data_IF_855061725701
#
_entry.id   IF_855061725701
#
_cell.length_a   1.000
_cell.length_b   1.000
_cell.length_c   1.000
_cell.angle_alpha   90.00
_cell.angle_beta   90.00
_cell.angle_gamma   90.00
#
_symmetry.space_group_name_H-M   'P 1'
#
loop_
_entity.id
_entity.type
_entity.pdbx_description
1 polymer ?
#
# COMPACT_ATOMS: atom_id res chain seq x y z
N UNK A 1 10.22 11.92 -10.85
CA UNK A 1 8.96 11.64 -9.48
C UNK A 1 9.41 10.61 -8.89
N UNK A 2 9.26 10.88 -7.35
CA UNK A 2 9.71 9.73 -6.68
C UNK A 2 9.01 8.98 -6.40
N UNK A 3 9.51 7.86 -5.59
CA UNK A 3 8.42 6.63 -5.11
C UNK A 3 8.80 6.22 -3.79
N UNK A 4 7.39 6.36 -3.25
CA UNK A 4 6.76 5.90 -1.83
C UNK A 4 6.33 4.86 -1.27
N UNK A 5 7.00 4.40 -0.16
CA UNK A 5 6.35 2.66 -0.13
C UNK A 5 6.09 2.74 1.37
N UNK A 6 4.09 2.66 1.30
CA UNK A 6 3.27 2.75 2.50
C UNK A 6 3.37 1.27 2.28
N UNK A 7 4.11 0.71 3.95
CA UNK A 7 3.67 -0.36 4.35
C UNK A 7 3.16 -0.34 5.52
N UNK A 8 2.33 -1.46 5.54
CA UNK A 8 1.17 -1.96 6.20
C UNK A 8 0.90 -2.86 7.08
N UNK A 9 1.00 -2.77 8.68
CA UNK A 9 1.28 -4.25 9.63
C UNK A 9 -0.58 -3.84 9.93
N UNK A 10 -0.41 -6.14 9.20
CA UNK A 10 -2.01 -6.52 9.07
C UNK A 10 -2.26 -7.13 10.96
N UNK A 11 -3.39 -6.81 11.30
CA UNK A 11 -4.15 -7.45 12.16
C UNK A 11 -4.14 -8.54 12.31
N UNK A 12 -3.75 -9.57 13.57
CA UNK A 12 -3.80 -11.40 13.28
C UNK A 12 -4.92 -11.90 12.40
N UNK A 13 -6.38 -10.98 12.73
CA UNK A 13 -7.77 -11.90 11.73
C UNK A 13 -8.17 -11.10 10.95
N UNK A 14 -6.74 -10.38 9.93
CA UNK A 14 -6.71 -9.87 8.58
C UNK A 14 -7.83 -10.11 7.58
N UNK A 15 -7.54 -11.42 7.61
CA UNK A 15 -7.75 -12.27 6.49
C UNK A 15 -9.49 -13.08 6.60
N UNK A 16 -9.80 -13.33 7.94
CA UNK A 16 -11.55 -12.94 8.64
C UNK A 16 -12.23 -12.19 8.39
N UNK A 17 -11.62 -11.00 8.48
CA UNK A 17 -12.60 -9.41 8.67
C UNK A 17 -12.08 -8.72 7.22
N UNK A 18 -11.13 -9.55 6.00
CA UNK A 18 -11.17 -8.18 4.99
C UNK A 18 -12.44 -8.27 4.16
N UNK A 19 -13.08 -9.67 4.02
CA UNK A 19 -14.61 -9.77 2.93
C UNK A 19 -14.99 -8.30 2.99
N UNK A 20 -16.03 -8.29 4.49
CA UNK A 20 -16.60 -6.94 4.24
C UNK A 20 -15.86 -5.82 4.56
N UNK A 21 -15.06 -5.94 4.07
CA UNK A 21 -13.80 -4.22 3.63
C UNK A 21 -13.39 -4.17 1.95
N UNK A 22 -13.44 -5.47 1.74
CA UNK A 22 -12.64 -5.60 0.61
C UNK A 22 -12.84 -4.78 -0.62
N UNK A 23 -14.10 -4.71 -0.90
CA UNK A 23 -14.68 -3.81 -2.24
C UNK A 23 -14.58 -3.07 -2.39
N UNK A 24 -14.66 -1.78 -0.55
CA UNK A 24 -14.12 -0.57 -1.11
C UNK A 24 -12.53 -0.31 -1.00
N UNK A 25 -11.96 -1.01 -0.14
CA UNK A 25 -10.50 -0.89 -0.04
C UNK A 25 -10.14 -1.35 -1.57
N UNK A 26 -10.69 -2.60 -2.21
CA UNK A 26 -9.78 -2.34 -3.54
C UNK A 26 -10.39 -1.14 -4.63
N UNK A 27 -11.70 -0.78 -4.13
CA UNK A 27 -11.94 0.43 -5.44
C UNK A 27 -11.19 1.79 -5.28
N UNK A 28 -10.82 1.99 -3.75
CA UNK A 28 -10.02 2.60 -3.49
C UNK A 28 -8.96 2.68 -4.00
N UNK A 29 -8.13 1.35 -3.94
CA UNK A 29 -6.83 1.38 -4.79
C UNK A 29 -7.05 1.40 -6.15
N UNK A 30 -7.84 1.17 -6.85
CA UNK A 30 -7.82 0.98 -8.40
C UNK A 30 -7.94 2.45 -8.60
N UNK A 31 -8.83 3.06 -8.11
CA UNK A 31 -9.11 4.27 -8.33
C UNK A 31 -7.49 5.12 -8.07
N UNK A 32 -6.65 5.10 -7.32
CA UNK A 32 -5.29 5.47 -7.21
C UNK A 32 -4.47 4.92 -8.37
N UNK A 33 -4.33 3.75 -8.57
CA UNK A 33 -4.04 3.28 -9.89
C UNK A 33 -4.25 4.09 -11.22
N UNK A 34 -5.82 4.29 -11.42
CA UNK A 34 -5.92 5.24 -12.21
C UNK A 34 -5.77 6.19 -12.52
N UNK A 35 -5.34 7.03 -11.46
CA UNK A 35 -4.75 8.03 -11.34
C UNK A 35 -3.14 8.33 -11.66
N UNK A 36 -2.56 7.14 -11.65
CA UNK A 36 -1.14 7.09 -11.55
C UNK A 36 -0.93 6.81 -10.40
N UNK A 37 -0.90 7.40 -9.15
CA UNK A 37 -0.72 7.15 -7.71
C UNK A 37 -0.38 6.01 -7.35
N UNK A 38 -0.85 5.00 -7.68
CA UNK A 38 -0.83 3.95 -7.30
C UNK A 38 -0.19 2.58 -7.93
N UNK A 39 0.78 2.71 -8.05
CA UNK A 39 2.00 1.46 -9.26
C UNK A 39 1.58 0.12 -8.78
N UNK A 40 1.81 -0.16 -7.90
CA UNK A 40 1.42 -1.70 -7.33
C UNK A 40 0.89 -1.74 -5.81
N UNK A 41 0.42 -2.67 -5.81
CA UNK A 41 0.49 -3.18 -4.29
C UNK A 41 -0.18 -4.63 -3.69
N UNK A 42 0.26 -5.11 -2.67
CA UNK A 42 -0.49 -6.58 -2.03
C UNK A 42 0.25 -7.39 -1.05
N UNK A 43 -0.47 -7.76 0.01
CA UNK A 43 0.18 -8.35 0.91
C UNK A 43 1.61 -9.66 0.52
N UNK A 44 2.24 -9.22 1.60
CA UNK A 44 3.61 -9.97 1.57
C UNK A 44 3.14 -11.80 1.94
N UNK A 45 3.66 -13.12 1.89
CA UNK A 45 3.26 -14.29 2.82
C UNK A 45 4.77 -14.82 2.67
N UNK A 46 4.94 -15.62 4.02
CA UNK A 46 5.65 -16.66 4.26
C UNK A 46 5.15 -17.97 4.47
N UNK A 47 5.43 -18.59 3.76
CA UNK A 47 4.80 -20.44 3.73
C UNK A 47 4.61 -20.49 4.81
N UNK A 48 3.21 -21.23 4.52
CA UNK A 48 2.09 -21.63 6.05
C UNK A 48 2.39 -20.76 7.10
N UNK A 49 1.85 -19.69 6.10
CA UNK A 49 1.13 -18.27 7.68
C UNK A 49 0.01 -17.74 6.81
N UNK A 50 -0.47 -16.70 8.00
CA UNK A 50 -1.22 -15.56 7.76
C UNK A 50 -0.40 -14.83 6.76
N UNK A 51 -0.65 -13.82 6.41
CA UNK A 51 0.13 -12.52 6.06
C UNK A 51 0.15 -11.35 7.28
N UNK A 52 1.20 -11.24 7.29
CA UNK A 52 1.46 -9.69 8.53
C UNK A 52 1.49 -8.48 7.97
N UNK A 53 1.73 -8.43 6.71
CA UNK A 53 2.00 -7.07 6.08
C UNK A 53 1.90 -6.84 4.63
N UNK A 54 1.05 -5.38 4.59
CA UNK A 54 0.92 -5.53 3.13
C UNK A 54 2.21 -4.20 2.82
N UNK A 55 2.27 -4.17 1.02
CA UNK A 55 2.84 -2.98 1.30
C UNK A 55 2.54 -2.34 -0.74
N UNK A 56 2.72 -0.89 -0.55
CA UNK A 56 1.89 -0.30 -1.53
C UNK A 56 2.75 0.68 -2.04
N UNK A 57 3.38 0.56 -3.43
CA UNK A 57 4.15 1.40 -4.13
C UNK A 57 3.56 2.86 -4.68
N UNK A 58 3.37 4.22 -4.28
CA UNK A 58 3.21 5.30 -4.76
C UNK A 58 4.39 6.34 -5.58
N UNK A 59 3.47 6.71 -6.82
CA UNK A 59 4.25 7.82 -6.80
C UNK A 59 3.73 9.12 -6.67
N UNK A 60 4.68 10.00 -6.43
CA UNK A 60 4.48 11.32 -6.26
C UNK A 60 6.10 11.96 -5.45
N UNK A 61 5.71 13.36 -5.43
CA UNK A 61 6.46 14.33 -5.29
C UNK A 61 7.09 14.74 -3.70
N UNK A 62 6.50 13.75 -3.18
CA UNK A 62 6.49 13.78 -1.94
C UNK A 62 5.44 12.30 -0.71
N UNK A 63 5.52 12.52 0.25
CA UNK A 63 4.45 11.38 0.90
C UNK A 63 3.34 11.61 1.25
N UNK A 64 2.71 12.70 0.88
CA UNK A 64 1.26 13.28 0.79
C UNK A 64 0.31 11.68 0.32
N UNK A 65 0.91 11.51 -0.99
CA UNK A 65 -0.46 10.87 -1.53
C UNK A 65 -0.72 9.41 -1.25
N UNK A 66 0.59 9.24 -0.59
CA UNK A 66 0.57 7.53 0.41
C UNK A 66 -0.11 7.57 1.48
N UNK A 67 0.51 9.13 2.45
CA UNK A 67 -0.23 9.06 3.58
C UNK A 67 -1.91 9.23 3.59
N UNK A 68 -2.16 10.14 1.88
CA UNK A 68 -3.90 10.06 2.60
C UNK A 68 -4.75 9.22 1.80
N UNK A 69 -3.99 8.24 0.94
CA UNK A 69 -4.54 7.10 1.03
C UNK A 69 -4.35 5.98 1.69
N UNK A 70 -3.47 6.09 2.80
CA UNK A 70 -3.65 5.07 4.04
C UNK A 70 -4.82 5.40 5.19
N UNK A 71 -4.69 7.14 4.74
CA UNK A 71 -6.14 7.68 6.10
C UNK A 71 -7.52 7.46 5.34
N UNK A 72 -7.50 7.33 3.96
CA UNK A 72 -8.70 7.07 3.37
C UNK A 72 -9.18 5.51 3.33
N UNK A 73 -7.89 4.39 3.52
CA UNK A 73 -8.48 3.36 3.63
C UNK A 73 -9.18 2.34 4.85
N UNK A 74 -10.88 2.07 4.34
CA UNK A 74 -11.14 1.61 5.40
C UNK A 74 -10.44 0.11 5.98
N UNK A 75 -9.72 -0.26 5.73
CA UNK A 75 -8.86 -1.36 6.35
C UNK A 75 -8.00 -0.46 7.49
N UNK A 76 -7.48 0.64 7.22
CA UNK A 76 -6.83 1.38 8.10
C UNK A 76 -8.11 1.88 9.47
N UNK A 77 -9.36 2.34 8.44
CA UNK A 77 -10.22 2.97 9.81
C UNK A 77 -10.70 2.03 10.71
N UNK A 78 -10.97 0.95 10.38
CA UNK A 78 -11.99 -0.35 10.74
C UNK A 78 -10.96 -1.19 11.15
N UNK A 79 -9.42 -0.94 11.73
CA UNK A 79 -8.46 -1.82 12.64
C UNK A 79 -7.88 -2.72 11.66
N UNK A 80 -8.09 -3.36 10.49
CA UNK A 80 -7.68 -4.32 9.80
C UNK A 80 -6.02 -4.61 9.88
N UNK A 81 -6.09 -3.10 9.57
CA UNK A 81 -4.38 -2.17 9.59
C UNK A 81 -3.73 -1.76 11.08
N UNK A 82 -3.57 -2.41 11.68
CA UNK A 82 -3.01 -1.65 12.87
C UNK A 82 -2.11 -0.18 13.18
N UNK A 83 -0.94 -0.52 11.77
CA UNK A 83 0.21 0.56 12.31
C UNK A 83 0.65 0.49 10.89
N UNK A 84 0.77 1.84 9.88
CA UNK A 84 1.57 1.94 8.94
C UNK A 84 2.28 3.14 8.93
N UNK A 85 3.29 3.22 7.69
CA UNK A 85 4.28 4.16 7.61
C UNK A 85 4.55 4.18 6.47
N UNK A 86 5.11 5.42 5.89
CA UNK A 86 5.77 5.61 4.74
C UNK A 86 7.10 6.22 4.46
N UNK A 87 7.79 5.54 3.73
CA UNK A 87 9.28 5.64 3.34
C UNK A 87 9.58 6.25 2.07
N UNK A 88 10.38 6.82 1.75
CA UNK A 88 10.96 6.99 0.25
C UNK A 88 11.44 5.67 0.00
N UNK A 89 11.63 5.46 -1.56
CA UNK A 89 11.98 4.20 -1.99
C UNK A 89 12.71 4.83 -3.22
N UNK A 90 13.68 4.92 -3.35
CA UNK A 90 14.88 5.00 -4.28
C UNK A 90 14.80 3.70 -5.13
N UNK A 91 14.00 3.68 -5.96
CA UNK A 91 13.96 2.74 -7.04
C UNK A 91 14.89 3.36 -8.36
N UNK A 92 15.71 2.11 -8.42
CA UNK A 92 16.60 2.57 -9.55
C UNK A 92 16.57 1.53 -10.69
N UNK A 93 16.26 0.41 -10.62
CA UNK A 93 16.42 -0.57 -11.34
C UNK A 93 14.95 -1.27 -11.95
N UNK A 94 14.27 -1.67 -13.14
CA UNK A 94 13.01 -2.19 -13.41
C UNK A 94 12.05 -1.37 -14.13
N UNK A 95 11.24 -2.27 -14.74
CA UNK A 95 10.38 -0.96 -15.47
C UNK A 95 9.52 -0.25 -15.11
N UNK A 96 9.12 -0.32 -13.67
CA UNK A 96 8.75 0.71 -12.64
C UNK A 96 9.15 1.73 -12.53
N UNK A 97 10.61 1.90 -11.83
CA UNK A 97 11.84 2.66 -11.52
C UNK A 97 11.46 4.07 -11.31
N UNK A 98 11.93 4.69 -10.55
CA UNK A 98 12.46 6.12 -11.07
C UNK A 98 12.93 6.44 -11.83
N UNK A 99 14.35 5.93 -11.67
CA UNK A 99 15.48 5.73 -12.88
C UNK A 99 16.44 6.02 -11.89
N UNK A 100 17.63 5.65 -12.79
CA UNK A 100 19.18 5.25 -11.88
C UNK A 100 19.95 6.78 -11.40
N UNK A 101 18.69 7.82 -11.67
CA UNK A 101 19.29 9.68 -11.33
C UNK A 101 18.75 9.22 -9.96
N UNK A 102 17.71 8.44 -9.05
CA UNK A 102 17.51 8.63 -8.21
C UNK A 102 17.59 8.65 -6.80
#
# INVERSE_FOLDING_TARGET
MKHWLLTYTLAPDYLERRAALRAEHLALAQGAAERGQLLLGGATYEAGAAPAEALLLFAGEDASTAEAFARSDPYVAQGLVTRWSVREWATVAGKWSAGAGS
#
